data_IF_421771110727
#
_entry.id   IF_421771110727
#
_cell.length_a   1.000
_cell.length_b   1.000
_cell.length_c   1.000
_cell.angle_alpha   90.00
_cell.angle_beta   90.00
_cell.angle_gamma   90.00
#
_symmetry.space_group_name_H-M   'P 1'
#
loop_
_entity.id
_entity.type
_entity.pdbx_description
1 polymer ?
#
# COMPACT_ATOMS: atom_id res chain seq x y z
N UNK A 1 13.50 24.85 7.05
CA UNK A 1 12.10 25.51 6.82
C UNK A 1 11.85 26.01 5.72
N UNK A 2 11.94 25.64 4.10
CA UNK A 2 12.06 26.40 3.35
C UNK A 2 11.09 27.23 3.09
N UNK A 3 11.44 28.61 2.29
CA UNK A 3 10.41 29.40 2.47
C UNK A 3 10.37 30.26 1.07
N UNK A 4 8.73 30.15 0.53
CA UNK A 4 8.07 30.83 -0.68
C UNK A 4 7.72 32.34 -0.35
N UNK A 5 8.14 33.00 -0.97
CA UNK A 5 7.77 34.11 -1.27
C UNK A 5 6.89 35.15 -2.16
N UNK A 6 5.46 35.44 -2.20
CA UNK A 6 4.83 35.65 -3.25
C UNK A 6 5.08 37.21 -3.11
N UNK A 7 5.13 37.64 -4.41
CA UNK A 7 6.05 39.35 -4.86
C UNK A 7 4.77 39.82 -6.24
N UNK A 8 4.47 40.92 -5.92
CA UNK A 8 3.97 41.64 -7.35
C UNK A 8 3.53 43.29 -6.22
N UNK A 9 2.55 44.29 -7.33
CA UNK A 9 2.37 45.25 -7.37
C UNK A 9 0.95 44.79 -6.23
N UNK A 10 0.46 45.72 -5.96
CA UNK A 10 -1.06 45.17 -5.18
C UNK A 10 -1.99 45.11 -5.74
N UNK A 11 -3.42 44.35 -5.25
CA UNK A 11 -4.26 43.97 -6.19
C UNK A 11 -4.19 42.87 -7.27
N UNK A 12 -2.62 42.71 -7.13
CA UNK A 12 -2.93 41.40 -8.75
C UNK A 12 -3.07 40.03 -7.86
N UNK A 13 -3.46 39.77 -6.87
CA UNK A 13 -4.27 38.48 -5.98
C UNK A 13 -3.28 37.88 -5.23
N UNK A 14 -2.34 38.16 -4.87
CA UNK A 14 -1.24 37.67 -3.92
C UNK A 14 -1.70 37.24 -2.83
N UNK A 15 -2.83 38.06 -1.56
CA UNK A 15 -3.41 37.34 -0.62
C UNK A 15 -4.26 36.17 -0.76
N UNK A 16 -4.89 36.26 -1.99
CA UNK A 16 -5.53 35.13 -2.34
C UNK A 16 -5.31 34.09 -2.71
N UNK A 17 -4.00 34.09 -3.73
CA UNK A 17 -3.39 32.33 -3.68
C UNK A 17 -2.38 32.27 -2.41
N UNK A 18 -1.67 33.52 -1.66
CA UNK A 18 -2.10 32.90 0.01
C UNK A 18 -3.07 32.16 0.38
N UNK A 19 -4.09 32.70 0.45
CA UNK A 19 -4.97 31.83 1.59
C UNK A 19 -5.67 30.62 0.72
N UNK A 20 -5.44 30.57 -0.65
CA UNK A 20 -5.76 29.48 -1.54
C UNK A 20 -5.00 28.42 -1.08
N UNK A 21 -3.44 28.75 -1.32
CA UNK A 21 -2.16 27.25 -0.58
C UNK A 21 -2.51 27.37 0.43
N UNK A 22 -3.01 28.38 1.40
CA UNK A 22 -2.94 27.97 3.01
C UNK A 22 -4.33 26.93 3.37
N UNK A 23 -5.24 27.29 2.28
CA UNK A 23 -6.88 26.90 2.93
C UNK A 23 -6.61 24.77 2.04
N UNK A 24 -5.62 24.62 1.17
CA UNK A 24 -5.97 23.33 1.14
C UNK A 24 -5.78 22.46 2.51
N UNK A 25 -5.43 23.21 3.67
CA UNK A 25 -5.06 22.02 5.15
C UNK A 25 -5.94 22.55 5.93
N UNK A 26 -6.88 23.63 5.95
CA UNK A 26 -7.75 23.95 7.18
C UNK A 26 -9.55 23.10 7.08
N UNK A 27 -8.79 21.99 7.52
CA UNK A 27 -10.21 21.37 8.35
C UNK A 27 -9.53 21.18 9.75
N UNK A 28 -10.32 21.33 10.82
CA UNK A 28 -10.21 21.71 12.04
C UNK A 28 -9.55 23.10 12.78
N UNK A 29 -10.64 23.62 13.53
CA UNK A 29 -10.56 24.85 14.02
C UNK A 29 -9.31 25.45 14.60
N UNK A 30 -8.62 26.86 14.14
CA UNK A 30 -7.97 27.63 15.32
C UNK A 30 -8.56 28.97 14.88
N UNK A 31 -9.41 29.58 15.82
CA UNK A 31 -9.11 30.75 15.60
C UNK A 31 -7.80 31.69 15.20
N UNK A 32 -7.81 32.28 14.11
CA UNK A 32 -7.00 33.69 14.18
C UNK A 32 -7.38 34.78 13.26
N UNK A 33 -8.12 35.21 14.05
CA UNK A 33 -8.84 36.89 14.26
C UNK A 33 -7.71 37.92 13.14
N UNK A 34 -8.04 38.86 12.79
CA UNK A 34 -7.51 39.74 12.55
C UNK A 34 -7.07 40.55 10.78
N UNK A 35 -7.84 41.25 10.39
CA UNK A 35 -7.35 42.39 9.71
C UNK A 35 -6.42 42.92 9.17
N UNK A 36 -5.98 43.33 7.55
CA UNK A 36 -4.63 44.35 7.19
C UNK A 36 -3.83 44.41 8.01
N UNK A 37 -2.84 44.44 7.81
CA UNK A 37 -1.77 45.39 7.80
C UNK A 37 -0.35 44.56 8.15
N UNK A 38 -0.13 43.35 8.30
CA UNK A 38 1.35 42.93 8.56
C UNK A 38 2.07 41.82 7.28
N UNK A 39 2.69 41.43 7.16
CA UNK A 39 3.13 40.53 6.59
C UNK A 39 2.71 39.09 6.70
N UNK A 40 1.79 38.58 5.69
CA UNK A 40 1.18 37.31 6.39
C UNK A 40 1.85 36.14 5.43
N UNK A 41 2.46 35.68 6.89
CA UNK A 41 3.11 34.00 6.62
C UNK A 41 2.08 33.22 7.45
N UNK A 42 2.15 32.12 6.45
CA UNK A 42 1.68 30.29 6.44
C UNK A 42 2.60 29.22 6.32
N UNK A 43 2.80 28.40 7.92
CA UNK A 43 3.23 27.15 7.41
C UNK A 43 1.88 26.45 5.90
N UNK A 44 2.95 25.81 4.98
CA UNK A 44 1.67 25.11 3.84
C UNK A 44 2.48 23.85 3.40
N UNK A 45 2.00 22.60 3.40
CA UNK A 45 2.30 21.98 2.38
C UNK A 45 1.99 21.60 0.83
N UNK A 46 3.19 21.89 0.60
CA UNK A 46 3.19 21.54 -1.19
C UNK A 46 3.36 20.30 -1.27
N UNK A 47 2.09 19.15 -1.55
CA UNK A 47 2.20 18.28 -1.74
C UNK A 47 2.68 16.97 -0.32
N UNK A 48 4.33 16.59 -0.66
CA UNK A 48 4.67 16.46 0.82
C UNK A 48 5.86 17.26 1.22
N UNK A 49 6.04 18.32 0.84
CA UNK A 49 7.36 19.25 1.27
C UNK A 49 6.48 20.74 2.21
N UNK A 50 6.99 20.61 3.10
CA UNK A 50 6.69 21.71 4.06
C UNK A 50 7.71 22.94 3.84
N UNK A 51 6.41 24.02 3.70
CA UNK A 51 7.33 25.24 3.73
C UNK A 51 6.69 26.39 3.84
N UNK A 52 7.26 27.15 4.40
CA UNK A 52 7.06 28.79 5.00
C UNK A 52 6.41 29.81 3.63
N UNK A 53 5.09 29.92 3.23
CA UNK A 53 4.51 30.97 2.71
C UNK A 53 4.39 32.44 3.00
N UNK A 54 5.06 33.10 2.36
CA UNK A 54 5.11 34.75 2.77
C UNK A 54 4.05 35.22 1.29
N UNK A 55 3.58 36.03 1.75
CA UNK A 55 2.76 37.18 1.38
C UNK A 55 3.48 38.59 1.36
N UNK A 56 3.65 39.08 0.61
CA UNK A 56 4.83 40.34 0.83
C UNK A 56 3.64 41.44 0.73
N UNK A 57 2.94 41.45 1.04
CA UNK A 57 1.29 42.07 0.48
C UNK A 57 1.22 43.05 1.98
N UNK A 58 2.50 43.08 3.09
CA UNK A 58 2.38 44.29 3.56
C UNK A 58 3.29 45.59 3.68
N UNK A 59 3.32 45.76 1.99
CA UNK A 59 4.11 47.15 2.02
C UNK A 59 3.86 47.67 0.45
N UNK A 60 2.42 48.76 1.33
CA UNK A 60 2.22 49.76 0.44
C UNK A 60 1.11 50.45 0.71
N UNK A 61 1.13 51.61 1.37
CA UNK A 61 0.23 52.80 1.85
C UNK A 61 0.76 54.09 1.90
N UNK A 62 1.68 54.25 0.97
CA UNK A 62 1.28 56.12 0.82
C UNK A 62 2.71 56.11 0.00
N UNK A 63 1.90 57.37 -1.64
CA UNK A 63 2.70 57.35 -2.51
C UNK A 63 4.30 58.05 -2.48
N UNK A 64 5.04 57.39 -1.70
CA UNK A 64 6.24 58.42 -1.61
C UNK A 64 7.41 57.17 -1.71
N UNK A 65 6.82 55.97 -1.33
CA UNK A 65 7.55 54.86 -0.70
C UNK A 65 8.31 53.69 -1.65
N UNK A 66 8.28 53.79 -2.97
CA UNK A 66 8.79 52.39 -3.24
C UNK A 66 10.26 52.05 -3.64
N UNK A 67 10.76 53.09 -3.18
CA UNK A 67 12.32 52.64 -2.90
C UNK A 67 12.81 52.27 -1.83
N UNK A 68 11.71 52.17 -0.38
CA UNK A 68 11.82 51.50 1.11
C UNK A 68 11.49 50.38 0.55
N UNK A 69 10.09 50.02 0.17
CA UNK A 69 9.39 48.41 -0.44
C UNK A 69 10.30 48.08 -0.80
N UNK A 70 11.13 48.14 -2.02
CA UNK A 70 12.13 47.78 -2.74
C UNK A 70 13.21 47.11 -1.48
N UNK A 71 13.90 47.95 -0.80
CA UNK A 71 14.99 47.21 0.04
C UNK A 71 14.23 46.15 1.08
N UNK A 72 12.92 45.85 1.54
CA UNK A 72 12.52 45.09 2.57
C UNK A 72 12.39 44.10 1.59
N UNK A 73 11.75 44.00 0.53
CA UNK A 73 10.97 43.00 -0.33
C UNK A 73 12.77 42.33 -0.62
N UNK A 74 13.65 43.14 -1.33
CA UNK A 74 15.01 42.43 -0.97
C UNK A 74 15.67 42.22 -0.22
N UNK A 75 15.26 42.04 1.02
CA UNK A 75 16.11 41.32 1.80
C UNK A 75 15.35 40.10 2.46
N UNK A 76 13.42 40.03 2.12
CA UNK A 76 13.00 39.12 1.94
C UNK A 76 13.50 38.12 1.39
N UNK A 77 13.53 38.55 -0.14
CA UNK A 77 13.97 37.42 -0.91
C UNK A 77 14.93 36.93 -1.09
N UNK A 78 16.36 37.55 0.00
CA UNK A 78 17.34 36.99 0.25
C UNK A 78 17.21 35.81 1.46
N UNK A 79 16.46 36.07 1.99
CA UNK A 79 16.01 34.42 2.69
C UNK A 79 15.12 33.86 2.66
N UNK A 80 14.79 33.82 1.13
CA UNK A 80 13.52 32.48 0.40
C UNK A 80 14.34 32.06 -0.18
N UNK A 81 13.58 30.58 -0.16
CA UNK A 81 14.34 28.98 -1.34
C UNK A 81 13.39 29.53 -2.50
N UNK A 82 12.55 30.27 -3.04
CA UNK A 82 11.91 30.24 -4.62
C UNK A 82 11.36 31.64 -4.00
N UNK A 83 11.17 32.25 -5.47
CA UNK A 83 10.19 33.57 -5.52
C UNK A 83 9.12 33.24 -7.03
N UNK A 84 7.46 33.30 -6.27
CA UNK A 84 6.47 33.68 -6.82
C UNK A 84 6.44 35.26 -7.32
N UNK A 85 6.75 35.48 -8.50
CA UNK A 85 6.18 36.98 -8.74
C UNK A 85 4.35 36.96 -9.95
N UNK A 86 3.95 37.51 -9.03
CA UNK A 86 2.94 37.77 -10.11
C UNK A 86 2.11 39.19 -10.21
N UNK A 87 1.69 39.08 -11.92
CA UNK A 87 1.15 39.87 -12.28
C UNK A 87 -0.29 39.97 -12.54
N UNK A 88 -1.23 40.88 -12.64
CA UNK A 88 -2.72 40.76 -13.62
C UNK A 88 -2.62 40.68 -14.67
N UNK A 89 -3.04 39.31 -15.35
CA UNK A 89 -3.57 39.07 -16.69
C UNK A 89 -4.91 40.13 -17.44
N UNK A 90 -5.40 40.99 -16.77
CA UNK A 90 -6.46 41.58 -17.15
C UNK A 90 -5.78 43.03 -17.71
N UNK A 91 -4.55 43.28 -17.26
CA UNK A 91 -3.99 44.58 -17.28
C UNK A 91 -2.69 44.19 -18.49
N UNK A 92 -2.14 45.44 -19.19
CA UNK A 92 -1.18 45.29 -19.78
C UNK A 92 0.55 45.29 -19.30
N UNK A 93 1.40 44.62 -19.70
CA UNK A 93 2.65 44.47 -19.02
C UNK A 93 3.28 45.66 -19.21
N UNK A 94 3.72 45.64 -17.50
CA UNK A 94 4.08 47.55 -17.08
C UNK A 94 6.06 47.18 -17.02
N UNK A 95 6.46 48.29 -16.95
CA UNK A 95 7.79 48.11 -17.47
C UNK A 95 8.42 48.47 -16.11
N UNK A 96 7.45 48.89 -14.67
CA UNK A 96 8.37 49.16 -13.18
C UNK A 96 8.45 47.45 -13.00
N UNK A 97 7.17 46.97 -13.18
CA UNK A 97 7.13 45.16 -12.50
C UNK A 97 8.36 44.22 -13.42
N UNK A 98 8.76 44.50 -14.77
CA UNK A 98 9.45 44.08 -15.50
C UNK A 98 11.13 44.18 -15.38
N UNK A 99 11.22 45.61 -14.63
CA UNK A 99 12.38 45.61 -14.42
C UNK A 99 12.67 45.15 -12.92
N UNK A 100 12.04 45.48 -11.70
CA UNK A 100 11.75 44.34 -10.58
C UNK A 100 11.72 42.80 -10.76
N UNK A 101 10.81 42.30 -11.61
CA UNK A 101 11.35 41.21 -12.38
C UNK A 101 12.65 40.61 -12.76
N UNK A 102 13.17 41.49 -13.22
CA UNK A 102 14.81 41.45 -14.22
C UNK A 102 15.61 41.33 -12.84
N UNK A 103 15.23 42.29 -11.91
CA UNK A 103 16.33 42.09 -10.79
C UNK A 103 16.26 41.34 -10.13
N UNK A 104 15.22 40.89 -9.54
CA UNK A 104 14.78 39.66 -8.71
C UNK A 104 15.11 38.41 -9.22
N UNK A 105 15.23 38.31 -10.97
CA UNK A 105 16.02 36.86 -11.51
C UNK A 105 17.40 37.10 -11.69
N UNK A 106 18.00 38.15 -11.36
CA UNK A 106 19.72 38.54 -11.43
C UNK A 106 19.85 37.54 -9.92
N UNK A 107 19.08 37.07 -9.06
CA UNK A 107 19.40 36.67 -7.69
C UNK A 107 19.77 35.21 -8.22
N UNK A 108 20.38 34.41 -7.42
CA UNK A 108 20.66 32.76 -7.59
C UNK A 108 19.57 32.02 -7.00
N UNK A 109 18.34 32.51 -6.98
CA UNK A 109 17.49 32.08 -6.73
C UNK A 109 16.35 31.67 -7.64
N UNK A 110 15.74 30.29 -7.70
CA UNK A 110 14.47 29.78 -8.49
C UNK A 110 13.29 31.16 -8.66
N UNK A 111 12.96 31.68 -9.72
CA UNK A 111 11.93 32.72 -9.75
C UNK A 111 10.77 31.99 -10.98
N UNK A 112 9.57 32.27 -10.95
CA UNK A 112 8.50 31.93 -11.85
C UNK A 112 7.66 33.37 -11.90
N UNK A 113 7.00 33.49 -13.08
CA UNK A 113 6.14 34.87 -13.64
C UNK A 113 4.86 33.80 -13.34
N UNK A 114 3.83 34.69 -12.46
CA UNK A 114 2.29 34.20 -12.09
C UNK A 114 1.67 34.74 -13.08
N UNK A 115 0.90 35.28 -14.28
CA UNK A 115 -0.23 36.11 -14.44
C UNK A 115 -0.96 35.80 -14.03
N UNK A 116 -1.86 36.36 -13.01
CA UNK A 116 -3.44 35.86 -12.16
C UNK A 116 -4.45 36.46 -13.01
N UNK A 117 -5.76 35.85 -13.27
CA UNK A 117 -7.40 36.57 -13.07
C UNK A 117 -7.12 36.20 -14.97
N UNK A 118 -6.84 34.94 -15.16
CA UNK A 118 -6.83 34.98 -16.17
C UNK A 118 -8.48 33.76 -16.40
N UNK A 119 -9.61 34.27 -16.64
CA UNK A 119 -10.16 33.79 -15.92
C UNK A 119 -11.37 33.04 -17.48
N UNK A 120 -10.68 34.04 -19.00
CA UNK A 120 -11.44 33.64 -20.24
C UNK A 120 -10.34 33.25 -21.17
N UNK A 121 -10.48 32.50 -22.41
CA UNK A 121 -9.70 32.38 -23.45
C UNK A 121 -8.97 33.19 -23.83
N UNK A 122 -9.48 34.52 -23.87
CA UNK A 122 -9.08 36.04 -24.14
C UNK A 122 -8.08 36.51 -23.37
N UNK A 123 -8.24 36.11 -22.25
CA UNK A 123 -7.16 36.15 -21.38
C UNK A 123 -5.75 35.79 -21.28
N UNK A 124 -6.56 34.57 -21.56
CA UNK A 124 -5.22 33.38 -22.23
C UNK A 124 -4.14 33.96 -23.11
N UNK A 125 -4.53 34.06 -24.12
CA UNK A 125 -4.13 35.08 -25.30
C UNK A 125 -3.91 36.42 -25.03
N UNK A 126 -4.21 37.25 -24.19
CA UNK A 126 -3.21 38.62 -23.48
C UNK A 126 -2.35 38.14 -22.74
N UNK A 127 -2.11 36.78 -21.57
CA UNK A 127 -1.07 36.38 -21.42
C UNK A 127 0.05 36.64 -22.27
N UNK A 128 -0.09 36.17 -23.38
CA UNK A 128 1.56 36.00 -24.64
C UNK A 128 2.30 37.33 -24.59
N UNK A 129 1.68 38.50 -24.07
CA UNK A 129 2.24 39.72 -24.20
C UNK A 129 2.93 39.53 -23.05
N UNK A 130 3.17 38.99 -21.66
CA UNK A 130 3.60 39.05 -20.87
C UNK A 130 5.09 37.94 -21.40
N UNK A 131 5.46 37.68 -22.04
CA UNK A 131 6.82 37.22 -22.92
C UNK A 131 7.93 37.85 -22.88
N UNK A 132 7.21 39.06 -22.48
CA UNK A 132 8.46 40.59 -22.57
C UNK A 132 9.26 40.71 -21.15
N UNK A 133 8.47 39.77 -20.39
CA UNK A 133 9.57 39.75 -18.85
C UNK A 133 10.37 39.01 -19.30
N UNK A 134 10.81 37.93 -20.14
CA UNK A 134 11.88 37.16 -20.55
C UNK A 134 11.79 35.89 -19.20
N UNK A 135 11.01 35.46 -19.12
CA UNK A 135 10.74 34.79 -17.90
C UNK A 135 10.95 33.42 -18.75
N UNK A 136 11.52 32.01 -18.00
CA UNK A 136 11.85 31.16 -18.13
C UNK A 136 10.10 30.37 -17.82
N UNK A 137 9.96 30.49 -16.86
CA UNK A 137 9.11 29.28 -15.74
C UNK A 137 8.24 30.67 -16.17
N UNK A 138 6.76 30.16 -16.67
CA UNK A 138 5.44 31.36 -17.06
C UNK A 138 4.17 30.27 -16.19
N UNK A 139 3.12 30.61 -15.37
CA UNK A 139 2.33 30.30 -15.07
C UNK A 139 0.78 31.32 -15.47
N UNK A 140 -0.09 30.79 -16.00
CA UNK A 140 -1.53 31.34 -16.76
C UNK A 140 -2.40 31.15 -15.54
N UNK A 141 -2.67 31.78 -14.36
CA UNK A 141 -3.68 31.10 -13.59
C UNK A 141 -5.20 31.73 -12.95
N UNK A 142 -5.99 31.33 -12.12
CA UNK A 142 -7.09 31.83 -12.00
C UNK A 142 -7.14 30.85 -10.89
N UNK A 143 -6.90 32.49 -9.41
CA UNK A 143 -7.22 31.74 -8.54
C UNK A 143 -8.54 31.42 -7.92
N UNK A 144 -9.53 32.32 -8.73
CA UNK A 144 -11.19 32.69 -8.38
C UNK A 144 -11.77 31.52 -9.31
N UNK A 145 -11.37 30.74 -10.06
CA UNK A 145 -11.57 29.94 -10.92
C UNK A 145 -11.32 28.41 -10.51
N UNK A 146 -9.61 28.59 -9.83
CA UNK A 146 -8.91 27.31 -9.60
C UNK A 146 -8.73 26.50 -10.70
N UNK A 147 -7.90 27.45 -11.20
CA UNK A 147 -7.09 27.28 -12.43
C UNK A 147 -5.59 26.91 -12.34
N UNK A 148 -4.89 27.07 -13.00
CA UNK A 148 -3.43 26.83 -13.34
C UNK A 148 -2.67 26.64 -11.84
N UNK A 149 -3.22 25.75 -10.69
CA UNK A 149 -2.87 26.64 -9.38
C UNK A 149 -2.27 25.22 -8.88
N UNK A 150 -2.29 23.86 -9.81
CA UNK A 150 -1.42 22.56 -9.71
C UNK A 150 0.08 22.83 -10.77
N UNK A 151 -0.03 23.26 -11.61
CA UNK A 151 0.87 23.49 -12.75
C UNK A 151 2.10 24.49 -11.07
N UNK A 152 1.60 25.47 -11.03
CA UNK A 152 2.32 26.45 -10.06
C UNK A 152 2.89 25.38 -8.87
N UNK A 153 2.28 24.70 -8.39
CA UNK A 153 2.39 23.44 -6.79
C UNK A 153 3.38 23.09 -7.46
N UNK A 154 3.90 22.01 -8.87
CA UNK A 154 4.46 20.85 -9.06
C UNK A 154 5.96 22.17 -9.63
N UNK A 155 5.84 23.23 -10.29
CA UNK A 155 7.12 23.74 -10.09
C UNK A 155 7.45 24.37 -8.72
N UNK A 156 6.53 24.77 -7.82
CA UNK A 156 6.74 25.08 -6.41
C UNK A 156 7.48 23.58 -5.94
N UNK A 157 6.93 22.49 -6.17
CA UNK A 157 7.39 21.11 -5.50
C UNK A 157 9.47 20.67 -5.70
N UNK A 158 9.28 21.05 -7.47
CA UNK A 158 10.09 20.85 -7.90
C UNK A 158 11.59 21.95 -7.44
N UNK A 159 11.26 23.00 -6.97
CA UNK A 159 12.42 23.61 -6.42
C UNK A 159 12.80 24.01 -4.73
N UNK A 160 11.80 23.45 -4.10
CA UNK A 160 11.95 22.64 -3.05
C UNK A 160 12.48 21.73 -2.51
N UNK A 161 13.89 21.72 -2.15
CA UNK A 161 14.70 20.53 -1.28
C UNK A 161 13.92 19.38 -0.55
N UNK A 162 13.98 18.46 -1.58
CA UNK A 162 14.10 17.20 -0.78
C UNK A 162 14.20 17.44 1.23
N UNK A 163 13.52 18.09 1.90
CA UNK A 163 13.51 17.91 3.25
C UNK A 163 12.72 16.76 3.66
N UNK A 164 13.64 15.56 4.34
CA UNK A 164 13.44 14.82 4.79
C UNK A 164 12.32 15.15 6.64
N UNK A 165 11.82 15.59 6.25
CA UNK A 165 10.38 15.72 7.44
C UNK A 165 11.09 14.51 8.84
N UNK A 166 11.53 15.11 9.61
CA UNK A 166 11.63 14.58 10.96
C UNK A 166 10.10 14.06 10.92
N UNK A 167 9.39 13.39 10.86
CA UNK A 167 8.52 12.73 11.22
C UNK A 167 7.37 13.42 12.33
N UNK A 168 6.28 13.67 11.59
CA UNK A 168 4.68 13.88 12.75
C UNK A 168 5.09 12.54 13.49
N UNK A 169 6.32 12.53 14.45
CA UNK A 169 6.38 11.45 15.03
C UNK A 169 5.14 10.81 16.37
N UNK A 170 4.25 12.06 16.52
CA UNK A 170 3.35 11.38 17.62
C UNK A 170 2.36 10.48 16.71
N UNK A 171 1.71 11.06 15.77
CA UNK A 171 0.87 10.17 15.34
C UNK A 171 0.75 8.59 14.68
N UNK A 172 2.57 8.60 14.14
CA UNK A 172 3.32 7.76 13.62
C UNK A 172 3.89 6.80 14.37
N UNK A 173 4.82 7.02 15.44
CA UNK A 173 4.69 6.07 16.85
C UNK A 173 3.35 6.08 17.40
N UNK A 174 2.57 6.47 17.53
CA UNK A 174 1.22 6.28 18.21
C UNK A 174 0.70 4.95 17.38
N UNK A 175 0.63 5.02 15.97
CA UNK A 175 0.31 3.88 15.19
C UNK A 175 1.26 3.07 15.07
N UNK A 176 2.44 3.25 15.20
CA UNK A 176 3.64 2.12 15.56
C UNK A 176 3.25 0.99 16.71
N UNK A 177 2.91 2.01 17.80
CA UNK A 177 2.69 1.70 19.00
C UNK A 177 1.30 0.68 19.49
N UNK A 178 0.95 1.55 18.53
CA UNK A 178 -0.75 1.01 18.79
C UNK A 178 -0.94 -0.88 17.86
N UNK A 179 0.02 -0.71 16.85
CA UNK A 179 0.26 -2.14 16.12
C UNK A 179 1.54 -2.96 17.18
N UNK A 180 2.33 -2.20 17.74
CA UNK A 180 3.24 -3.32 18.56
C UNK A 180 2.98 -3.67 19.74
N UNK A 181 1.90 -2.38 20.23
CA UNK A 181 1.19 -3.42 21.77
C UNK A 181 0.23 -4.52 21.27
N UNK A 182 -0.24 -4.78 20.68
CA UNK A 182 -0.64 -6.05 20.07
C UNK A 182 -0.63 -6.33 19.41
N UNK A 183 0.79 -6.69 18.95
CA UNK A 183 0.98 -8.07 17.75
C UNK A 183 1.56 -9.17 18.23
N UNK A 184 1.00 -9.89 17.79
CA UNK A 184 1.62 -11.58 18.25
C UNK A 184 2.89 -11.14 17.73
N UNK A 185 3.84 -11.70 18.60
CA UNK A 185 5.36 -11.54 18.29
C UNK A 185 5.73 -12.71 17.82
N UNK A 186 6.98 -13.36 16.79
CA UNK A 186 7.45 -14.50 15.77
C UNK A 186 7.32 -15.08 16.84
N UNK A 187 7.51 -15.38 18.65
CA UNK A 187 8.06 -16.21 19.46
C UNK A 187 6.47 -16.71 19.69
N UNK A 188 5.59 -15.88 19.53
CA UNK A 188 4.37 -16.49 19.80
C UNK A 188 3.67 -17.24 18.78
N UNK A 189 4.17 -18.10 17.47
CA UNK A 189 4.11 -18.85 16.69
C UNK A 189 5.12 -20.04 16.78
N UNK A 190 6.43 -19.82 17.37
CA UNK A 190 7.68 -21.09 18.07
C UNK A 190 6.94 -22.04 18.35
N UNK A 191 5.98 -21.53 19.70
CA UNK A 191 5.36 -22.62 20.34
C UNK A 191 3.96 -23.07 20.29
N UNK A 192 3.03 -22.72 19.02
CA UNK A 192 1.88 -23.09 18.48
C UNK A 192 1.83 -24.07 17.57
N UNK A 193 1.07 -25.13 18.08
CA UNK A 193 0.65 -26.06 16.93
C UNK A 193 0.22 -25.71 15.74
N UNK A 194 1.20 -26.10 14.88
CA UNK A 194 0.78 -26.05 13.38
C UNK A 194 -0.73 -26.76 13.13
N UNK A 195 -1.61 -25.88 12.91
CA UNK A 195 -2.95 -26.51 12.27
C UNK A 195 -3.45 -27.02 10.92
N UNK A 196 -3.52 -28.29 10.51
CA UNK A 196 -3.09 -28.95 9.05
C UNK A 196 -4.29 -29.16 8.91
N UNK A 197 -5.47 -28.42 7.72
CA UNK A 197 -6.96 -29.12 7.02
C UNK A 197 -6.04 -30.02 5.95
N UNK A 198 -7.03 -31.30 5.77
CA UNK A 198 -6.82 -31.58 4.37
C UNK A 198 -8.19 -31.83 3.76
N UNK A 199 -8.11 -31.01 2.59
CA UNK A 199 -9.43 -30.76 1.75
C UNK A 199 -9.01 -31.78 0.22
N UNK A 200 -9.88 -31.24 0.18
CA UNK A 200 -10.46 -32.23 -1.48
C UNK A 200 -11.88 -33.12 -2.12
N UNK A 201 -11.44 -33.05 -2.90
CA UNK A 201 -13.38 -34.00 -3.60
C UNK A 201 -13.09 -35.53 -2.78
N UNK A 202 -14.18 -35.78 -2.70
CA UNK A 202 -14.29 -37.56 -1.94
C UNK A 202 -13.61 -38.69 -2.81
N UNK A 203 -12.78 -39.65 -2.30
CA UNK A 203 -11.61 -40.52 -3.02
C UNK A 203 -10.85 -40.03 -4.03
N UNK A 204 -10.17 -38.77 -3.51
CA UNK A 204 -8.04 -38.39 -3.97
C UNK A 204 -7.57 -38.92 -2.98
N UNK A 205 -7.75 -39.42 -1.73
CA UNK A 205 -7.43 -40.19 -0.96
C UNK A 205 -6.96 -39.30 0.31
N UNK A 206 -7.57 -38.82 0.65
CA UNK A 206 -6.93 -37.80 2.14
C UNK A 206 -6.95 -38.67 3.39
N UNK A 207 -7.89 -39.63 3.59
CA UNK A 207 -7.81 -40.50 4.54
C UNK A 207 -6.37 -41.32 4.68
N UNK A 208 -6.00 -41.60 3.12
CA UNK A 208 -4.85 -42.55 3.06
C UNK A 208 -3.63 -41.23 3.29
N UNK A 209 -3.70 -40.47 2.84
CA UNK A 209 -2.46 -39.29 2.72
C UNK A 209 -2.41 -39.05 4.45
N UNK A 210 -3.28 -38.86 5.07
CA UNK A 210 -3.38 -38.75 6.95
C UNK A 210 -3.00 -39.68 7.52
N UNK A 211 -3.42 -41.01 7.02
CA UNK A 211 -2.72 -42.43 7.41
C UNK A 211 -1.25 -42.67 7.12
N UNK A 212 -0.82 -41.81 5.70
CA UNK A 212 0.63 -41.80 5.44
C UNK A 212 1.26 -41.54 6.54
N UNK A 213 1.05 -39.51 6.38
CA UNK A 213 1.54 -39.19 7.39
C UNK A 213 2.12 -39.28 8.78
N UNK A 214 0.59 -39.57 9.60
CA UNK A 214 0.63 -40.38 11.19
C UNK A 214 1.70 -41.60 11.30
N UNK A 215 2.12 -42.18 10.15
CA UNK A 215 2.33 -43.39 10.65
C UNK A 215 3.75 -43.71 10.84
N UNK A 216 4.97 -42.62 10.92
CA UNK A 216 5.94 -42.93 11.27
C UNK A 216 5.82 -41.47 12.48
N UNK A 217 4.76 -41.07 13.06
CA UNK A 217 4.27 -39.93 13.56
C UNK A 217 4.03 -40.32 15.10
N UNK A 218 4.65 -39.84 16.03
CA UNK A 218 4.12 -40.00 17.46
C UNK A 218 2.62 -39.02 17.89
N UNK A 219 1.73 -40.21 18.07
CA UNK A 219 0.66 -39.24 18.70
C UNK A 219 0.82 -38.59 20.03
N UNK A 220 0.65 -37.33 19.96
CA UNK A 220 0.34 -36.69 21.67
C UNK A 220 -0.63 -36.71 22.09
N UNK A 221 -1.21 -37.39 23.33
CA UNK A 221 -1.64 -37.06 24.42
C UNK A 221 -1.55 -35.97 25.14
N UNK A 222 -2.23 -34.48 24.66
CA UNK A 222 -2.21 -33.36 25.31
C UNK A 222 -2.97 -33.40 26.77
N UNK A 223 -2.10 -33.08 27.48
CA UNK A 223 -2.51 -32.24 28.95
C UNK A 223 -1.81 -31.25 29.14
N UNK A 224 -1.33 -30.54 28.03
CA UNK A 224 -0.48 -29.69 27.44
C UNK A 224 -1.59 -28.22 27.90
N UNK A 225 -1.48 -27.26 28.92
CA UNK A 225 -2.24 -26.29 29.35
C UNK A 225 -2.56 -25.44 28.40
N UNK A 226 -3.32 -24.52 27.62
CA UNK A 226 -3.67 -23.47 27.01
C UNK A 226 -4.66 -23.89 25.63
N UNK A 227 -4.19 -25.28 25.13
CA UNK A 227 -5.68 -25.95 24.36
C UNK A 227 -6.86 -26.33 24.61
N UNK A 228 -7.59 -25.49 23.74
CA UNK A 228 -9.01 -26.15 23.61
C UNK A 228 -8.78 -27.07 22.57
N UNK A 229 -8.75 -28.30 22.83
CA UNK A 229 -8.48 -29.55 21.63
C UNK A 229 -10.08 -29.74 21.72
N UNK A 230 -10.55 -29.55 20.58
CA UNK A 230 -11.80 -30.17 19.74
C UNK A 230 -11.70 -31.45 19.26
N UNK A 231 -12.71 -32.62 20.10
CA UNK A 231 -12.48 -34.14 20.29
C UNK A 231 -12.22 -34.67 18.99
N UNK A 232 -12.25 -34.02 18.00
CA UNK A 232 -12.37 -34.28 16.34
C UNK A 232 -11.28 -34.14 16.16
N UNK A 233 -10.23 -33.54 16.50
CA UNK A 233 -9.27 -33.67 15.90
C UNK A 233 -7.89 -34.09 16.38
N UNK A 234 -6.81 -34.76 15.29
CA UNK A 234 -5.48 -35.14 16.31
C UNK A 234 -4.60 -34.67 16.32
N UNK A 235 -3.32 -35.01 17.07
CA UNK A 235 -2.48 -34.23 17.75
C UNK A 235 -1.06 -35.56 17.58
N UNK A 236 0.05 -34.89 16.40
CA UNK A 236 1.18 -35.65 16.32
C UNK A 236 2.21 -34.87 16.17
N UNK A 237 3.21 -35.52 16.60
CA UNK A 237 4.90 -35.02 16.81
C UNK A 237 5.44 -35.28 15.27
N UNK A 238 6.15 -34.81 14.53
CA UNK A 238 7.34 -35.20 13.48
C UNK A 238 8.48 -34.42 13.35
N UNK A 239 9.79 -34.46 14.07
CA UNK A 239 10.46 -33.70 14.14
C UNK A 239 10.74 -32.62 15.00
N UNK A 240 10.43 -32.70 15.90
CA UNK A 240 10.10 -32.28 17.40
C UNK A 240 8.99 -30.85 17.36
N UNK A 241 8.24 -30.84 15.86
CA UNK A 241 7.22 -30.01 16.01
C UNK A 241 5.84 -30.55 16.03
N UNK A 242 5.17 -29.93 16.73
CA UNK A 242 3.43 -30.18 16.95
C UNK A 242 2.52 -29.90 16.11
N UNK A 243 1.88 -31.03 15.11
CA UNK A 243 0.97 -30.78 14.05
C UNK A 243 -0.64 -31.38 14.44
N UNK A 244 -1.74 -30.06 14.35
CA UNK A 244 -2.94 -30.85 14.82
C UNK A 244 -3.55 -30.85 13.66
N UNK A 245 -3.94 -32.06 13.32
CA UNK A 245 -4.98 -32.43 11.74
C UNK A 245 -5.94 -32.08 12.48
N UNK A 246 -6.63 -31.16 11.65
CA UNK A 246 -8.00 -30.58 12.33
C UNK A 246 -9.41 -31.63 11.37
N UNK A 247 -10.71 -31.82 11.99
CA UNK A 247 -11.13 -32.66 12.18
C UNK A 247 -10.90 -34.00 10.87
N UNK A 248 -10.49 -34.81 11.66
CA UNK A 248 -10.16 -36.14 11.08
C UNK A 248 -10.89 -37.22 11.45
N UNK A 249 -11.50 -37.37 12.37
CA UNK A 249 -13.01 -38.39 12.10
C UNK A 249 -14.10 -38.34 11.37
N UNK A 250 -14.50 -36.98 10.24
CA UNK A 250 -15.14 -37.37 9.34
C UNK A 250 -13.86 -37.66 8.14
N UNK A 251 -12.75 -37.55 7.85
CA UNK A 251 -12.02 -38.27 7.03
C UNK A 251 -11.53 -40.19 7.46
N UNK A 252 -11.56 -40.14 8.31
CA UNK A 252 -11.84 -41.59 8.49
C UNK A 252 -13.06 -42.11 8.61
N UNK A 253 -14.15 -41.76 8.63
CA UNK A 253 -15.52 -42.00 8.89
C UNK A 253 -16.33 -42.36 7.20
N UNK A 254 -15.39 -41.73 5.96
CA UNK A 254 -16.22 -41.85 4.71
C UNK A 254 -15.39 -42.89 3.73
N UNK A 255 -16.15 -44.22 4.32
CA UNK A 255 -15.70 -45.29 3.59
C UNK A 255 -16.98 -45.37 2.43
N UNK A 256 -18.35 -44.88 3.01
CA UNK A 256 -19.59 -45.20 2.34
C UNK A 256 -21.57 -44.83 2.66
N UNK A 257 -20.45 -43.44 2.63
CA UNK A 257 -21.72 -42.28 2.03
C UNK A 257 -21.75 -41.63 1.06
N UNK A 258 -22.37 -41.83 -0.28
CA UNK A 258 -22.90 -41.65 -1.69
C UNK A 258 -23.65 -40.24 -1.01
N UNK A 259 -23.63 -39.39 -2.17
CA UNK A 259 -24.48 -38.37 -2.22
C UNK A 259 -25.47 -37.34 -1.82
N UNK A 260 -24.27 -36.50 -0.86
CA UNK A 260 -24.60 -34.85 -0.20
C UNK A 260 -23.47 -34.40 -0.33
N UNK A 261 -23.17 -34.17 -1.74
CA UNK A 261 -22.14 -32.85 -2.12
C UNK A 261 -22.47 -31.79 -1.35
N UNK A 262 -23.53 -31.65 -1.13
CA UNK A 262 -23.66 -29.70 -0.58
C UNK A 262 -22.85 -30.00 1.06
N UNK A 263 -22.91 -31.05 1.94
CA UNK A 263 -22.32 -30.81 2.90
C UNK A 263 -21.13 -31.33 3.16
N UNK A 264 -20.59 -31.32 1.47
CA UNK A 264 -18.69 -31.16 1.50
C UNK A 264 -18.13 -29.77 1.40
N UNK A 265 -19.08 -28.77 1.35
CA UNK A 265 -18.10 -27.59 1.20
C UNK A 265 -18.43 -27.02 2.52
N UNK A 266 -19.84 -26.89 2.96
CA UNK A 266 -19.67 -26.40 4.42
C UNK A 266 -18.84 -26.83 5.81
N UNK A 267 -18.54 -28.45 5.20
CA UNK A 267 -17.76 -28.94 6.05
C UNK A 267 -16.32 -28.54 5.60
N UNK A 268 -15.56 -28.44 4.54
CA UNK A 268 -14.58 -27.67 3.87
C UNK A 268 -14.18 -26.51 4.45
N UNK A 269 -15.30 -25.80 4.50
CA UNK A 269 -15.44 -24.55 5.68
C UNK A 269 -14.98 -24.19 7.06
N UNK A 270 -15.57 -25.33 7.63
CA UNK A 270 -15.45 -25.29 9.01
C UNK A 270 -13.51 -25.64 8.98
N UNK A 271 -13.44 -26.40 8.51
CA UNK A 271 -12.03 -27.09 8.62
C UNK A 271 -11.11 -25.91 7.99
N UNK A 272 -11.14 -25.27 6.95
CA UNK A 272 -10.81 -23.91 6.69
C UNK A 272 -10.62 -22.54 8.06
N UNK A 273 -11.54 -22.75 8.54
CA UNK A 273 -11.73 -21.64 9.77
C UNK A 273 -10.79 -21.92 10.85
N UNK A 274 -10.53 -23.46 10.94
CA UNK A 274 -9.33 -23.34 11.83
C UNK A 274 -8.40 -24.20 11.82
N UNK A 275 -8.17 -24.28 9.94
CA UNK A 275 -6.82 -24.01 9.74
C UNK A 275 -5.55 -22.92 9.72
N UNK A 276 -4.36 -23.11 9.69
CA UNK A 276 -3.37 -22.70 9.35
C UNK A 276 -2.70 -22.98 7.76
N UNK A 277 -2.59 -24.05 7.75
CA UNK A 277 -2.09 -24.47 6.54
C UNK A 277 -3.18 -25.63 5.55
N UNK A 278 -3.30 -25.22 4.48
CA UNK A 278 -4.48 -26.50 4.09
C UNK A 278 -4.00 -27.01 2.74
N UNK A 279 -3.88 -28.23 3.08
CA UNK A 279 -3.82 -29.55 2.09
C UNK A 279 -4.40 -29.45 1.01
N UNK A 280 -4.58 -29.05 -0.47
CA UNK A 280 -5.57 -29.44 -1.34
C UNK A 280 -4.78 -30.40 -1.96
N UNK A 281 -5.79 -31.73 -1.58
CA UNK A 281 -5.47 -33.42 -2.32
C UNK A 281 -6.31 -33.20 -3.73
N UNK A 282 -5.59 -33.10 -4.47
CA UNK A 282 -6.25 -33.60 -5.58
C UNK A 282 -5.28 -34.87 -6.26
N UNK A 283 -6.20 -35.73 -7.04
CA UNK A 283 -6.17 -37.09 -8.08
C UNK A 283 -5.38 -36.98 -9.09
N UNK A 284 -4.18 -36.79 -9.34
CA UNK A 284 -3.11 -37.30 -10.21
C UNK A 284 -3.72 -38.22 -11.55
N UNK A 285 -4.40 -39.16 -10.97
CA UNK A 285 -4.93 -40.19 -12.10
C UNK A 285 -6.34 -40.04 -12.73
N UNK A 286 -7.21 -39.20 -12.46
CA UNK A 286 -8.41 -38.80 -13.33
C UNK A 286 -8.31 -37.30 -13.59
N UNK A 287 -8.87 -36.14 -14.40
CA UNK A 287 -9.01 -34.84 -15.06
C UNK A 287 -9.63 -34.03 -13.65
N UNK A 288 -9.10 -33.34 -13.59
CA UNK A 288 -9.81 -32.57 -12.03
C UNK A 288 -11.18 -32.11 -12.84
N UNK A 289 -12.09 -32.19 -11.38
CA UNK A 289 -13.58 -31.80 -11.66
C UNK A 289 -14.16 -30.54 -11.46
N UNK A 290 -15.12 -30.04 -11.51
CA UNK A 290 -15.55 -28.80 -11.27
C UNK A 290 -15.87 -28.18 -9.74
N UNK A 291 -16.35 -29.41 -9.16
CA UNK A 291 -15.59 -29.42 -7.39
C UNK A 291 -14.51 -29.25 -7.02
N UNK A 292 -13.89 -29.87 -7.44
CA UNK A 292 -11.85 -29.76 -7.44
C UNK A 292 -11.33 -27.75 -7.31
N UNK A 293 -12.17 -27.23 -8.34
CA UNK A 293 -12.18 -25.95 -8.71
C UNK A 293 -12.93 -25.58 -7.45
N UNK A 294 -14.43 -25.91 -7.44
CA UNK A 294 -14.85 -24.71 -6.77
C UNK A 294 -14.30 -24.98 -5.00
N UNK A 295 -13.73 -26.24 -4.74
CA UNK A 295 -13.03 -26.61 -3.35
C UNK A 295 -11.65 -25.67 -3.19
N UNK A 296 -10.95 -25.80 -4.63
CA UNK A 296 -9.86 -25.21 -4.62
C UNK A 296 -10.17 -22.81 -4.50
N UNK A 297 -11.30 -22.44 -5.13
CA UNK A 297 -11.75 -21.42 -4.77
C UNK A 297 -12.42 -21.00 -3.98
N UNK A 298 -13.15 -21.62 -2.71
CA UNK A 298 -13.42 -21.95 -1.44
C UNK A 298 -12.07 -21.73 -0.44
N UNK A 299 -10.76 -22.40 -0.38
CA UNK A 299 -9.30 -22.23 0.36
C UNK A 299 -8.65 -21.19 -0.04
N UNK A 300 -8.95 -20.43 -1.40
CA UNK A 300 -8.40 -19.10 -2.17
C UNK A 300 -8.98 -17.87 -1.28
N UNK A 301 -10.42 -18.04 -0.40
CA UNK A 301 -11.05 -17.11 0.10
C UNK A 301 -10.91 -16.41 1.91
N UNK A 302 -9.90 -17.72 2.03
CA UNK A 302 -9.34 -17.85 3.58
C UNK A 302 -7.98 -17.30 3.32
N UNK A 303 -7.35 -16.67 4.81
CA UNK A 303 -6.31 -16.25 4.91
C UNK A 303 -5.06 -17.06 5.08
N UNK A 304 -5.05 -18.27 4.73
CA UNK A 304 -4.07 -19.67 5.04
C UNK A 304 -3.30 -19.76 4.10
N UNK A 305 -2.21 -20.61 4.38
CA UNK A 305 -1.25 -21.30 3.50
C UNK A 305 -1.72 -22.34 3.30
N UNK A 306 -1.55 -22.43 1.79
CA UNK A 306 -2.18 -23.58 1.18
C UNK A 306 -1.10 -24.02 0.43
N UNK A 307 -0.82 -25.49 0.08
CA UNK A 307 -0.06 -26.58 -0.58
C UNK A 307 -0.93 -27.72 -1.74
N UNK A 308 -0.59 -27.63 -2.63
CA UNK A 308 -1.27 -28.49 -3.59
C UNK A 308 -0.76 -29.82 -3.66
N UNK A 309 -1.66 -30.84 -3.15
CA UNK A 309 -0.91 -32.32 -2.87
C UNK A 309 -1.36 -33.14 -4.37
N UNK A 310 -0.42 -33.88 -4.97
CA UNK A 310 -0.96 -34.43 -6.52
C UNK A 310 -0.91 -35.62 -5.90
N UNK A 311 -2.14 -36.13 -5.25
CA UNK A 311 -1.63 -37.70 -4.82
C UNK A 311 -2.12 -38.74 -5.43
N UNK A 312 -2.37 -40.39 -5.38
CA UNK A 312 -2.02 -41.11 -6.64
C UNK A 312 -0.75 -41.11 -7.68
N UNK A 313 -0.06 -40.85 -7.66
CA UNK A 313 1.01 -39.93 -8.76
C UNK A 313 1.75 -41.52 -9.38
N UNK A 314 1.54 -42.49 -8.53
CA UNK A 314 1.61 -44.02 -9.22
C UNK A 314 1.05 -44.30 -10.49
N UNK A 315 -0.01 -43.60 -10.29
CA UNK A 315 -1.16 -43.75 -11.34
C UNK A 315 -1.05 -43.06 -12.51
N UNK A 316 -0.46 -41.63 -12.48
CA UNK A 316 -0.59 -41.07 -13.35
C UNK A 316 0.29 -41.27 -14.64
N UNK A 317 -0.59 -40.76 -16.19
CA UNK A 317 -0.21 -40.84 -17.37
C UNK A 317 0.46 -39.62 -17.83
N UNK A 318 0.81 -38.52 -17.16
CA UNK A 318 1.18 -37.50 -17.04
C UNK A 318 2.48 -36.92 -16.94
N UNK A 319 3.21 -36.16 -17.40
CA UNK A 319 4.67 -35.65 -17.24
C UNK A 319 4.33 -34.60 -15.76
N UNK A 320 4.95 -34.57 -14.94
CA UNK A 320 4.96 -33.69 -13.53
C UNK A 320 5.24 -32.15 -14.17
N UNK A 321 5.38 -31.74 -15.23
CA UNK A 321 5.77 -30.16 -15.33
C UNK A 321 4.62 -30.06 -16.31
N UNK A 322 3.79 -30.87 -17.02
CA UNK A 322 2.65 -30.32 -17.56
C UNK A 322 1.34 -30.59 -16.45
N UNK A 323 1.30 -31.72 -15.77
CA UNK A 323 0.49 -31.22 -14.72
C UNK A 323 0.45 -30.04 -14.11
N UNK A 324 1.93 -29.96 -13.66
CA UNK A 324 1.73 -28.53 -12.93
C UNK A 324 1.49 -27.25 -13.83
N UNK A 325 1.40 -26.99 -15.06
CA UNK A 325 1.63 -26.12 -16.03
C UNK A 325 -0.31 -26.11 -15.92
N UNK A 326 -0.99 -27.19 -16.28
CA UNK A 326 -2.58 -27.23 -15.99
C UNK A 326 -3.33 -26.75 -14.81
N UNK A 327 -2.31 -26.91 -13.76
CA UNK A 327 -3.21 -26.99 -12.26
C UNK A 327 -3.06 -25.02 -12.16
N UNK A 328 -2.10 -24.64 -12.55
CA UNK A 328 -1.45 -23.07 -12.85
C UNK A 328 -2.22 -22.23 -12.98
N UNK A 329 -3.09 -22.53 -14.59
CA UNK A 329 -3.93 -22.40 -15.69
C UNK A 329 -5.12 -22.44 -15.10
N UNK A 330 -5.52 -23.20 -14.40
CA UNK A 330 -7.09 -23.47 -13.86
C UNK A 330 -7.08 -23.03 -12.67
N UNK A 331 -5.77 -23.12 -11.67
CA UNK A 331 -6.16 -22.63 -10.40
C UNK A 331 -5.40 -21.32 -10.07
N UNK A 332 -5.41 -20.38 -11.17
CA UNK A 332 -4.67 -19.27 -11.22
C UNK A 332 -4.16 -18.13 -9.85
N UNK A 333 -5.43 -18.36 -9.16
CA UNK A 333 -5.21 -17.40 -8.30
C UNK A 333 -4.81 -18.26 -6.49
N UNK A 334 -3.97 -19.59 -7.20
CA UNK A 334 -3.41 -20.44 -6.21
C UNK A 334 -1.91 -20.64 -6.61
N UNK A 335 -1.71 -20.07 -8.06
CA UNK A 335 -0.20 -20.09 -8.44
C UNK A 335 0.82 -19.30 -7.32
N UNK A 336 0.78 -18.96 -6.18
CA UNK A 336 1.73 -19.15 -5.19
C UNK A 336 1.99 -20.65 -4.15
N UNK A 337 0.97 -21.51 -4.55
CA UNK A 337 0.82 -22.19 -3.66
C UNK A 337 2.17 -23.52 -4.14
N UNK A 338 3.01 -24.34 -3.39
CA UNK A 338 3.89 -25.22 -3.56
C UNK A 338 2.74 -26.29 -3.96
N UNK A 339 3.57 -27.12 -5.37
CA UNK A 339 2.83 -28.30 -5.94
C UNK A 339 3.76 -29.85 -5.33
N UNK A 340 3.21 -30.97 -4.67
CA UNK A 340 3.88 -32.09 -4.67
C UNK A 340 3.43 -32.68 -5.07
N UNK A 341 3.76 -33.42 -5.81
CA UNK A 341 3.20 -35.04 -5.95
C UNK A 341 3.87 -36.43 -4.88
N UNK A 342 2.79 -36.73 -4.49
CA UNK A 342 2.91 -38.08 -3.44
C UNK A 342 1.74 -39.59 -3.97
N UNK A 343 2.39 -40.78 -3.60
CA UNK A 343 1.59 -42.08 -3.36
C UNK A 343 0.96 -42.37 -1.64
N UNK A 344 0.21 -41.59 -1.40
CA UNK A 344 -0.06 -41.85 -0.22
C UNK A 344 0.07 -43.68 0.23
N UNK A 345 -1.16 -44.14 -0.71
CA UNK A 345 -0.93 -45.65 -0.53
C UNK A 345 0.61 -46.66 -0.59
N UNK A 346 1.56 -46.07 -1.53
CA UNK A 346 3.11 -46.04 -1.87
C UNK A 346 3.81 -46.10 -0.67
N UNK A 347 3.52 -44.98 -0.02
CA UNK A 347 4.16 -44.37 1.14
C UNK A 347 5.14 -42.89 -0.22
N UNK A 348 5.11 -43.07 -1.16
CA UNK A 348 6.42 -42.17 -2.12
C UNK A 348 6.25 -41.21 -1.67
N UNK A 349 7.59 -40.26 -1.32
CA UNK A 349 7.44 -38.91 -1.06
C UNK A 349 6.29 -38.27 0.20
N UNK A 350 5.81 -38.96 0.55
CA UNK A 350 5.20 -38.43 2.02
C UNK A 350 5.66 -37.56 3.22
N UNK A 351 7.10 -38.00 3.42
CA UNK A 351 7.84 -37.36 4.27
C UNK A 351 8.11 -35.85 4.28
N UNK A 352 8.33 -35.70 2.78
CA UNK A 352 8.88 -34.27 2.00
C UNK A 352 7.30 -33.45 2.25
N UNK A 353 6.32 -34.00 2.47
CA UNK A 353 4.78 -33.40 2.96
C UNK A 353 5.41 -32.14 4.57
N UNK A 354 6.13 -32.35 5.24
CA UNK A 354 6.26 -31.88 6.53
C UNK A 354 7.20 -31.20 6.14
N UNK A 355 8.06 -31.40 5.39
CA UNK A 355 9.14 -30.25 4.86
C UNK A 355 8.56 -29.09 4.44
N UNK A 356 7.90 -29.20 3.76
CA UNK A 356 6.87 -27.98 2.97
C UNK A 356 6.02 -27.44 3.84
N UNK A 357 5.22 -28.10 4.84
CA UNK A 357 4.40 -27.63 5.77
C UNK A 357 5.17 -26.32 6.48
N UNK A 358 6.58 -27.17 6.64
CA UNK A 358 7.39 -26.04 7.92
C UNK A 358 7.48 -25.03 7.04
N UNK A 359 7.97 -25.19 5.78
CA UNK A 359 8.47 -23.84 4.72
C UNK A 359 7.27 -23.36 5.08
N UNK A 360 5.88 -23.26 4.28
CA UNK A 360 5.13 -22.79 4.34
C UNK A 360 4.46 -21.63 5.87
N UNK A 361 4.81 -22.51 6.52
CA UNK A 361 4.62 -22.28 8.27
C UNK A 361 5.22 -21.02 8.06
N UNK A 362 6.46 -21.22 8.21
CA UNK A 362 7.66 -20.17 8.28
C UNK A 362 7.21 -18.40 7.49
N UNK A 363 7.14 -18.96 6.28
CA UNK A 363 6.52 -17.58 5.61
C UNK A 363 5.42 -17.22 5.77
N UNK A 364 4.40 -18.01 6.66
CA UNK A 364 3.16 -17.74 6.91
C UNK A 364 3.14 -16.82 8.39
N UNK A 365 4.31 -17.34 9.22
CA UNK A 365 4.51 -16.19 10.22
C UNK A 365 6.08 -15.19 10.50
N UNK A 366 6.09 -15.19 9.34
CA UNK A 366 8.07 -14.32 9.11
C UNK A 366 7.18 -12.87 9.24
N UNK A 367 8.16 -12.32 9.98
CA UNK A 367 8.16 -10.91 10.09
C UNK A 367 9.33 -10.06 8.61
N UNK A 368 8.75 -9.53 7.98
CA UNK A 368 9.08 -8.39 7.01
C UNK A 368 9.45 -7.40 7.62
N UNK A 369 10.86 -7.27 7.17
CA UNK A 369 11.92 -6.28 7.74
C UNK A 369 11.30 -4.45 7.06
N UNK A 370 10.69 -3.82 7.64
CA UNK A 370 9.98 -2.85 7.34
C UNK A 370 11.10 -1.76 6.16
N UNK A 371 12.53 -1.50 6.35
CA UNK A 371 13.46 -0.77 5.39
C UNK A 371 13.41 -1.86 4.03
N UNK A 372 13.24 -3.03 4.25
CA UNK A 372 13.26 -3.67 3.19
C UNK A 372 12.13 -3.90 2.08
N UNK A 373 11.34 -3.83 2.86
CA UNK A 373 9.41 -4.00 2.71
C UNK A 373 9.33 -2.53 1.85
N UNK A 374 9.38 -1.31 2.08
CA UNK A 374 9.77 -0.38 1.85
C UNK A 374 10.87 -0.04 0.43
N UNK A 375 11.51 -0.63 0.49
CA UNK A 375 12.61 -0.51 -0.71
C UNK A 375 11.90 -1.23 -1.94
N UNK A 376 11.38 -2.54 -1.57
CA UNK A 376 10.69 -3.31 -2.76
C UNK A 376 9.78 -2.69 -3.26
N UNK A 377 8.52 -2.12 -2.70
CA UNK A 377 7.41 -1.21 -2.84
C UNK A 377 8.07 0.03 -4.01
N UNK A 378 8.74 0.55 -3.32
CA UNK A 378 9.62 1.71 -3.85
C UNK A 378 9.95 1.56 -5.63
N UNK A 379 11.19 0.52 -5.34
CA UNK A 379 11.61 -0.32 -6.73
C UNK A 379 9.88 -0.37 -7.34
N UNK A 380 9.23 -1.57 -7.11
CA UNK A 380 8.11 -2.07 -7.69
C UNK A 380 7.31 -0.76 -8.31
N UNK A 381 7.00 0.54 -7.66
CA UNK A 381 6.48 1.87 -8.03
C UNK A 381 7.19 2.37 -8.62
N UNK A 382 8.28 2.54 -8.70
CA UNK A 382 9.08 3.30 -10.08
C UNK A 382 9.42 2.47 -11.02
N UNK A 383 9.34 1.27 -10.69
CA UNK A 383 9.40 0.07 -12.62
C UNK A 383 7.96 -0.05 -13.44
N UNK A 384 7.08 -0.05 -12.65
CA UNK A 384 5.41 0.18 -12.62
C UNK A 384 4.75 1.08 -11.74
N UNK A 385 4.82 2.47 -12.71
CA UNK A 385 3.93 3.62 -11.52
C UNK A 385 2.43 3.47 -11.29
N UNK A 386 1.63 3.24 -10.32
CA UNK A 386 0.30 3.75 -10.01
C UNK A 386 -0.58 4.23 -11.10
N UNK A 387 -1.40 3.50 -11.67
CA UNK A 387 -2.26 4.81 -12.86
C UNK A 387 -2.95 5.45 -12.17
N UNK A 388 -2.78 6.94 -12.95
CA UNK A 388 -3.98 8.25 -12.20
C UNK A 388 -5.49 8.12 -11.79
N UNK A 389 -5.88 8.15 -10.43
CA UNK A 389 -7.40 8.50 -10.01
C UNK A 389 -8.12 9.83 -10.19
N UNK A 390 -8.92 9.73 -11.82
CA UNK A 390 -9.58 11.38 -11.78
C UNK A 390 -8.65 12.32 -11.44
N UNK A 391 -7.47 11.66 -12.49
CA UNK A 391 -6.22 12.69 -13.30
C UNK A 391 -5.34 12.90 -11.83
N UNK A 392 -5.61 12.43 -10.98
CA UNK A 392 -4.77 12.90 -9.44
C UNK A 392 -3.62 11.57 -9.67
N UNK A 393 -2.32 11.74 -9.15
CA UNK A 393 -1.45 10.56 -8.89
C UNK A 393 -1.32 10.34 -7.44
N UNK A 394 -1.36 8.67 -7.79
CA UNK A 394 -1.63 7.77 -7.09
C UNK A 394 -0.31 7.65 -6.51
N UNK A 395 0.10 8.17 -5.01
CA UNK A 395 1.20 7.66 -4.64
C UNK A 395 1.38 6.65 -3.34
N UNK A 396 1.91 5.58 -3.42
CA UNK A 396 2.33 5.25 -1.59
C UNK A 396 3.33 5.41 -1.17
N UNK A 397 2.68 6.06 -0.06
CA UNK A 397 3.84 6.90 0.80
C UNK A 397 5.05 5.65 1.59
N UNK A 398 4.76 5.18 2.20
CA UNK A 398 4.94 3.54 3.25
C UNK A 398 4.35 2.57 3.19
N UNK A 399 4.87 0.91 3.60
CA UNK A 399 4.06 0.08 4.05
C UNK A 399 5.13 -0.57 5.36
N UNK A 400 3.69 -1.20 6.06
CA UNK A 400 4.60 -1.64 7.16
C UNK A 400 3.71 -3.09 7.80
N UNK A 401 4.10 -3.87 7.94
CA UNK A 401 4.11 -5.13 8.57
C UNK A 401 3.21 -4.80 9.63
N UNK A 402 2.10 -4.89 10.14
CA UNK A 402 1.14 -5.19 10.91
C UNK A 402 -0.25 -6.49 11.94
N UNK A 403 0.21 -7.20 11.22
CA UNK A 403 -0.64 -8.84 11.16
C UNK A 403 0.82 -9.81 10.52
N UNK A 404 0.71 -11.16 11.55
CA UNK A 404 1.10 -12.01 11.04
C UNK A 404 0.10 -13.32 10.78
N UNK A 405 0.44 -14.33 10.32
CA UNK A 405 -0.43 -15.68 9.70
C UNK A 405 -1.44 -15.12 9.00
N UNK A 406 -1.93 -14.37 7.86
CA UNK A 406 -0.95 -15.11 6.93
C UNK A 406 -0.38 -13.00 7.25
N UNK A 407 1.11 -12.82 6.42
CA UNK A 407 1.89 -11.21 6.29
C UNK A 407 0.66 -10.30 6.22
N UNK A 408 -0.49 -9.38 6.92
CA UNK A 408 -0.95 -8.20 6.68
C UNK A 408 -0.20 -6.77 6.61
N UNK A 409 -0.31 -6.39 5.69
CA UNK A 409 0.52 -4.98 4.91
C UNK A 409 -0.46 -3.68 4.59
N UNK A 410 -0.20 -2.73 5.77
CA UNK A 410 -0.62 -1.55 5.71
C UNK A 410 -0.07 -1.20 4.32
N UNK A 411 -0.55 -0.34 3.66
CA UNK A 411 -0.35 0.75 2.62
C UNK A 411 -0.28 2.33 2.61
N UNK A 412 -0.07 3.15 3.06
CA UNK A 412 -0.64 4.10 3.29
C UNK A 412 0.09 5.16 2.01
N UNK A 413 -1.19 5.34 1.72
CA UNK A 413 -1.17 5.97 0.43
C UNK A 413 -2.36 7.28 0.06
N UNK A 414 -1.70 8.08 -0.97
CA UNK A 414 -3.26 9.34 -0.74
C UNK A 414 -4.51 9.08 -1.43
N UNK A 415 -4.56 8.24 -1.93
CA UNK A 415 -5.88 7.64 -2.29
C UNK A 415 -5.80 5.81 -2.04
N UNK A 416 -6.35 5.51 -1.41
CA UNK A 416 -6.44 4.17 -0.53
C UNK A 416 -7.80 3.84 -1.70
N UNK A 417 -8.77 3.91 -2.28
CA UNK A 417 -9.77 3.41 -2.65
C UNK A 417 -9.24 3.64 -4.55
N UNK A 418 -8.02 3.86 -4.82
CA UNK A 418 -7.19 3.64 -6.02
C UNK A 418 -6.48 2.44 -6.72
N UNK A 419 -6.30 1.83 -5.59
CA UNK A 419 -5.23 0.35 -5.72
C UNK A 419 -5.94 -0.19 -5.88
N UNK A 420 -6.52 -1.12 -7.37
CA UNK A 420 -6.89 -1.73 -7.91
C UNK A 420 -6.70 -3.20 -7.86
N UNK A 421 -6.90 -4.24 -8.16
CA UNK A 421 -7.13 -5.58 -7.58
C UNK A 421 -5.44 -5.88 -8.22
N UNK A 422 -5.22 -5.73 -9.96
CA UNK A 422 -4.24 -5.84 -10.28
C UNK A 422 -2.73 -5.49 -10.03
N UNK A 423 -2.90 -4.24 -9.49
CA UNK A 423 -1.89 -3.70 -8.66
C UNK A 423 -1.28 -4.46 -7.80
N UNK A 424 -2.54 -4.63 -6.38
CA UNK A 424 -2.23 -6.01 -5.36
C UNK A 424 -1.49 -6.54 -5.65
N UNK A 425 -2.11 -8.00 -6.55
CA UNK A 425 -1.72 -9.31 -7.34
C UNK A 425 0.10 -8.69 -7.82
N UNK A 426 0.59 -7.42 -8.37
CA UNK A 426 2.14 -7.25 -8.62
C UNK A 426 2.44 -6.96 -7.65
N UNK A 427 2.00 -6.25 -7.03
CA UNK A 427 2.78 -6.33 -5.77
C UNK A 427 3.23 -7.16 -4.61
N UNK A 428 2.41 -7.82 -4.64
CA UNK A 428 2.22 -9.36 -3.78
C UNK A 428 3.06 -10.26 -4.63
N UNK A 429 3.52 -10.49 -6.07
CA UNK A 429 4.42 -11.14 -6.44
C UNK A 429 6.08 -10.33 -6.63
N UNK A 430 5.89 -9.20 -6.45
CA UNK A 430 7.06 -8.48 -6.18
C UNK A 430 8.00 -8.62 -5.13
N UNK A 431 6.72 -8.29 -3.54
CA UNK A 431 7.28 -8.97 -2.58
C UNK A 431 7.78 -10.29 -2.20
N UNK A 432 6.58 -11.36 -2.72
CA UNK A 432 6.90 -13.14 -2.76
C UNK A 432 7.99 -13.36 -3.65
N UNK A 433 8.70 -13.01 -4.49
CA UNK A 433 10.01 -12.69 -5.19
C UNK A 433 11.34 -12.60 -4.17
N UNK A 434 10.94 -10.81 -3.53
CA UNK A 434 12.15 -10.76 -2.30
C UNK A 434 12.33 -11.72 -0.68
N UNK A 435 10.93 -12.00 -0.55
CA UNK A 435 11.07 -12.65 1.27
C UNK A 435 10.77 -13.58 0.72
N UNK A 436 10.77 -14.86 -0.10
CA UNK A 436 10.57 -16.10 -0.17
C UNK A 436 8.91 -16.70 0.21
N UNK A 437 7.52 -15.74 -0.04
CA UNK A 437 6.61 -15.92 0.35
C UNK A 437 5.81 -17.10 0.12
N UNK A 438 6.64 -17.99 -0.29
CA UNK A 438 5.57 -19.48 -1.23
C UNK A 438 4.85 -19.95 -0.23
N UNK A 439 4.09 -20.33 -1.03
CA UNK A 439 2.62 -20.43 -0.15
C UNK A 439 1.51 -20.03 0.51
N UNK A 440 2.35 -18.74 0.78
CA UNK A 440 1.19 -17.64 1.28
C UNK A 440 0.44 -16.59 0.89
N UNK A 441 -0.27 -16.41 0.83
CA UNK A 441 -1.31 -14.90 0.84
C UNK A 441 -0.68 -13.63 1.20
N UNK A 442 -0.30 -12.99 0.35
CA UNK A 442 -0.21 -11.15 1.02
C UNK A 442 -1.50 -10.55 1.23
N UNK A 443 -2.03 -9.79 2.34
CA UNK A 443 -3.09 -9.13 2.51
C UNK A 443 -2.47 -7.57 2.41
N UNK A 444 -2.46 -6.77 1.23
CA UNK A 444 -3.01 -5.35 1.49
C UNK A 444 -4.10 -4.24 2.28
N UNK A 445 -4.10 -4.34 2.82
CA UNK A 445 -4.56 -2.89 3.62
C UNK A 445 -4.37 -1.36 3.25
N UNK A 446 -5.08 -0.90 2.09
CA UNK A 446 -4.85 0.46 1.96
C UNK A 446 -4.94 1.42 3.11
N UNK A 447 -4.68 2.82 3.13
CA UNK A 447 -5.07 3.45 4.21
C UNK A 447 -4.61 5.06 3.92
N UNK A 448 -5.48 5.87 4.34
CA UNK A 448 -4.91 7.21 4.00
C UNK A 448 -3.64 7.53 5.09
N UNK A 449 -3.13 8.34 5.43
CA UNK A 449 -2.36 9.27 6.33
C UNK A 449 -3.37 9.65 7.16
N UNK A 450 -3.61 9.18 8.31
CA UNK A 450 -3.94 9.71 9.67
C UNK A 450 -5.92 8.89 9.63
N UNK A 451 -5.67 7.97 9.47
CA UNK A 451 -6.91 7.12 9.61
C UNK A 451 -6.63 6.04 10.46
N UNK A 452 -7.22 5.81 11.78
CA UNK A 452 -7.20 4.82 12.63
C UNK A 452 -8.21 3.77 12.54
N UNK A 453 -7.46 2.72 12.91
CA UNK A 453 -9.05 1.60 12.77
C UNK A 453 -10.03 1.28 13.05
N UNK A 454 -10.52 2.30 13.93
CA UNK A 454 -12.04 2.79 14.78
C UNK A 454 -13.39 2.94 13.30
N UNK A 455 -12.62 2.92 12.44
CA UNK A 455 -13.49 3.96 11.11
C UNK A 455 -13.87 2.23 10.24
N UNK A 456 -14.23 1.30 10.67
CA UNK A 456 -14.34 0.25 9.64
C UNK A 456 -15.17 -0.79 10.49
N UNK A 457 -15.87 0.11 11.58
CA UNK A 457 -17.03 -1.09 12.42
C UNK A 457 -18.29 -1.40 11.50
#
# INVERSE_FOLDING_TARGET
MQKIILVGKPNVGKSSLFNRLARQRIAITSDVSGTTRDTNKAIINIYDKRCLLIDSGGLDDSSELFRNVKAKTLNEVKESDAIVYMVDGKMMPDDEDRELFYELSKQKLPICLVINKCDSKKDEQRAWEFISFGAKDVFSISVSHNTGIDELSDWIEKHLKDEIIPDESDDFDDFLDEIDDNLETKQDFENKNIRVGIIGRVNVGKSSLLNALVKDSRAVVSDVAGTTIDPVNEVYENDGKIYEFVDTAGIRRRGKIEGIEKYALNRTQKILENTDIALLVLDSSEPFSELDERIAGLASKFDLGIIIVLNKWDKSQVEFDEMVKDIKDRFKFLAYAPIISVSALGGKRVHKVYSIINEVYENFTQKLQTSKLNEVISEATKTHPLPHDKGKSVKIYYAVQFAFAPPKIALIMNRPKALHFSYRRYLSNKLRASFNLSGVPIKFIPKKRGETNEDEG
#
